data_IF_850171948556
#
_entry.id   IF_850171948556
#
_cell.length_a   1.000
_cell.length_b   1.000
_cell.length_c   1.000
_cell.angle_alpha   90.00
_cell.angle_beta   90.00
_cell.angle_gamma   90.00
#
_symmetry.space_group_name_H-M   'P 1'
#
loop_
_entity.id
_entity.type
_entity.pdbx_description
1 polymer ?
#
# COMPACT_ATOMS: atom_id res chain seq x y z
N UNK A 1 -10.01 -19.68 2.08
CA UNK A 1 -9.87 -18.89 2.24
C UNK A 1 -10.29 -17.49 1.56
N UNK A 2 -10.55 -16.30 1.81
CA UNK A 2 -10.70 -15.88 0.90
C UNK A 2 -9.58 -14.50 1.07
N UNK A 3 -8.51 -13.98 0.09
CA UNK A 3 -7.67 -13.04 -0.06
C UNK A 3 -8.11 -11.91 -0.41
N UNK A 4 -7.66 -10.84 0.62
CA UNK A 4 -7.65 -9.60 -0.48
C UNK A 4 -6.66 -8.57 -1.13
N UNK A 5 -6.86 -8.59 -2.18
CA UNK A 5 -6.00 -7.50 -3.33
C UNK A 5 -6.32 -6.42 -3.22
N UNK A 6 -4.77 -5.72 -3.56
CA UNK A 6 -4.83 -4.23 -3.93
C UNK A 6 -3.91 -4.33 -5.47
N UNK A 7 -4.32 -4.44 -6.46
CA UNK A 7 -4.11 -4.57 -7.68
C UNK A 7 -3.61 -3.44 -8.33
N UNK A 8 -2.46 -3.27 -8.39
CA UNK A 8 -2.05 -1.36 -9.09
C UNK A 8 -1.39 -1.61 -10.49
N UNK A 9 -1.81 -0.69 -10.99
CA UNK A 9 -0.71 -0.08 -12.74
C UNK A 9 -1.03 1.20 -12.48
N UNK A 10 0.43 2.12 -13.05
CA UNK A 10 0.22 3.33 -13.11
C UNK A 10 -0.90 4.37 -11.58
N UNK A 11 -1.09 4.88 -11.79
CA UNK A 11 -2.50 5.72 -10.78
C UNK A 11 -3.83 4.48 -10.58
N UNK A 12 -4.09 3.71 -11.67
CA UNK A 12 -5.24 2.98 -11.33
C UNK A 12 -4.88 1.46 -10.61
N UNK A 13 -5.86 2.18 -8.88
CA UNK A 13 -5.79 0.82 -8.07
C UNK A 13 -7.37 0.09 -7.76
N UNK A 14 -7.21 -1.49 -8.07
CA UNK A 14 -8.64 -2.11 -7.88
C UNK A 14 -8.54 -3.03 -6.76
N UNK A 15 -9.36 -2.40 -5.72
CA UNK A 15 -9.33 -3.61 -4.50
C UNK A 15 -10.67 -4.39 -4.88
N UNK A 16 -10.00 -5.84 -5.07
CA UNK A 16 -10.98 -7.00 -5.15
C UNK A 16 -10.24 -7.89 -4.07
N UNK A 17 -11.41 -8.37 -3.68
CA UNK A 17 -11.26 -10.63 -3.31
C UNK A 17 -10.90 -11.55 -4.16
N UNK A 18 -10.34 -12.48 -3.57
CA UNK A 18 -10.36 -13.98 -4.73
C UNK A 18 -10.27 -15.47 -3.59
N UNK A 19 -10.63 -16.72 -3.65
CA UNK A 19 -9.95 -17.44 -3.31
C UNK A 19 -8.52 -17.65 -3.51
N UNK A 20 -7.97 -18.56 -2.36
CA UNK A 20 -6.92 -18.70 -2.33
C UNK A 20 -6.49 -19.99 -3.09
N UNK A 21 -7.39 -20.01 -3.36
CA UNK A 21 -7.57 -21.43 -4.93
C UNK A 21 -7.38 -20.38 -5.91
N UNK A 22 -8.11 -19.51 -5.93
CA UNK A 22 -8.01 -18.21 -7.66
C UNK A 22 -6.47 -19.00 -7.99
N UNK A 23 -6.27 -19.04 -9.11
CA UNK A 23 -4.96 -19.04 -9.80
C UNK A 23 -4.90 -17.41 -10.58
N UNK A 24 -2.95 -17.56 -10.61
CA UNK A 24 -2.88 -15.82 -11.09
C UNK A 24 -3.58 -15.72 -12.85
N UNK A 25 -4.18 -16.73 -13.63
CA UNK A 25 -4.79 -16.49 -14.54
C UNK A 25 -6.11 -16.21 -14.61
N UNK A 26 -6.84 -16.56 -13.74
CA UNK A 26 -7.96 -16.26 -13.43
C UNK A 26 -8.29 -14.98 -12.60
N UNK A 27 -7.18 -14.96 -12.16
CA UNK A 27 -7.43 -13.41 -11.29
C UNK A 27 -7.13 -12.59 -12.79
N UNK A 28 -6.07 -12.84 -13.49
CA UNK A 28 -5.70 -11.70 -14.76
C UNK A 28 -7.15 -11.69 -15.48
N UNK A 29 -7.74 -12.52 -16.17
CA UNK A 29 -9.22 -12.54 -16.79
C UNK A 29 -10.37 -11.46 -15.72
N UNK A 30 -10.34 -11.60 -14.64
CA UNK A 30 -10.96 -10.57 -13.40
C UNK A 30 -10.61 -9.71 -13.65
N UNK A 31 -9.55 -8.85 -13.86
CA UNK A 31 -8.75 -7.83 -14.38
C UNK A 31 -8.84 -7.67 -15.55
N UNK A 32 -9.09 -8.13 -16.32
CA UNK A 32 -8.69 -8.04 -18.06
C UNK A 32 -9.22 -7.44 -18.35
N UNK A 33 -8.63 -5.98 -19.18
CA UNK A 33 -8.81 -5.10 -20.34
C UNK A 33 -7.10 -5.01 -21.17
N UNK A 34 -6.90 -6.35 -21.53
CA UNK A 34 -5.75 -6.21 -22.17
C UNK A 34 -5.64 -5.81 -23.50
N UNK A 35 -4.23 -5.18 -23.94
CA UNK A 35 -4.69 -5.41 -25.78
C UNK A 35 -4.01 -6.77 -26.21
N UNK A 36 -4.29 -6.91 -27.50
CA UNK A 36 -4.09 -8.24 -28.09
C UNK A 36 -2.80 -8.47 -28.90
N UNK A 37 -1.60 -7.37 -28.88
CA UNK A 37 -0.95 -7.48 -28.79
C UNK A 37 1.03 -7.97 -28.42
N UNK A 38 0.23 -9.20 -27.64
CA UNK A 38 1.46 -9.96 -26.76
C UNK A 38 2.92 -9.11 -26.02
N UNK A 39 2.61 -7.99 -26.27
CA UNK A 39 3.78 -6.79 -25.24
C UNK A 39 3.36 -6.53 -24.24
N UNK A 40 4.35 -7.11 -23.30
CA UNK A 40 3.98 -6.76 -22.06
C UNK A 40 4.88 -5.21 -21.83
N UNK A 41 3.80 -4.32 -21.25
CA UNK A 41 5.00 -2.54 -20.60
C UNK A 41 5.57 -3.40 -19.66
N UNK A 42 6.51 -2.26 -19.18
CA UNK A 42 7.00 -2.50 -18.01
C UNK A 42 6.04 -2.06 -16.56
N UNK A 43 6.43 -2.67 -15.58
CA UNK A 43 5.84 -2.50 -14.73
C UNK A 43 5.84 -0.97 -13.75
N UNK A 44 4.34 -0.20 -13.68
CA UNK A 44 4.81 1.46 -13.56
C UNK A 44 3.59 1.21 -12.21
N UNK A 45 4.25 2.14 -11.16
CA UNK A 45 3.47 2.42 -10.28
C UNK A 45 3.55 3.76 -9.45
N UNK A 46 2.52 4.54 -9.49
CA UNK A 46 2.38 6.00 -8.88
C UNK A 46 2.75 5.68 -7.35
N UNK A 47 3.65 6.36 -6.66
CA UNK A 47 3.51 6.02 -5.15
C UNK A 47 2.42 7.17 -5.03
N UNK A 48 1.70 6.20 -3.65
CA UNK A 48 0.47 6.75 -2.97
C UNK A 48 1.64 8.39 -2.47
N UNK A 49 0.22 9.63 -1.87
CA UNK A 49 1.20 10.43 -1.28
C UNK A 49 1.85 10.31 0.08
N UNK A 50 2.79 10.70 0.45
CA UNK A 50 2.97 10.67 1.90
C UNK A 50 1.71 11.77 3.02
N UNK A 51 1.53 10.60 4.33
CA UNK A 51 0.89 11.47 4.68
C UNK A 51 1.34 13.15 5.72
N UNK A 52 0.37 14.01 5.78
CA UNK A 52 0.63 15.20 6.13
C UNK A 52 1.75 15.51 7.45
N UNK A 53 2.28 16.44 8.09
CA UNK A 53 2.96 16.33 9.47
C UNK A 53 2.08 15.95 10.05
N UNK A 54 2.17 15.56 11.44
CA UNK A 54 1.87 15.46 12.50
C UNK A 54 0.85 16.68 13.26
N UNK A 55 0.39 17.15 13.73
CA UNK A 55 -0.07 18.22 14.24
C UNK A 55 0.44 18.39 15.68
N UNK A 56 1.19 19.39 16.31
CA UNK A 56 1.96 19.36 17.62
C UNK A 56 1.31 18.46 18.83
N UNK A 57 -0.31 18.63 18.98
CA UNK A 57 -1.15 18.44 19.95
C UNK A 57 -1.16 16.88 19.96
N UNK A 58 -0.71 16.29 18.64
CA UNK A 58 -1.02 14.25 17.94
C UNK A 58 0.91 14.05 18.69
N UNK A 59 1.65 14.94 18.81
CA UNK A 59 3.07 14.91 19.12
C UNK A 59 3.02 14.19 20.17
N UNK A 60 3.48 13.03 20.90
CA UNK A 60 3.57 12.82 22.34
C UNK A 60 4.73 13.55 22.73
N UNK A 61 3.34 14.14 24.10
CA UNK A 61 3.94 15.18 24.73
C UNK A 61 5.90 14.07 25.34
N UNK A 62 6.87 14.56 24.41
CA UNK A 62 8.66 13.72 24.86
C UNK A 62 7.72 13.89 27.30
N UNK A 63 8.49 12.55 27.47
CA UNK A 63 8.33 12.58 28.66
C UNK A 63 8.65 13.76 29.42
N UNK A 64 8.72 14.16 30.47
CA UNK A 64 9.55 15.43 31.14
C UNK A 64 10.56 14.05 31.93
N UNK A 65 11.25 13.58 31.80
CA UNK A 65 12.11 12.30 32.70
C UNK A 65 13.65 12.57 32.54
N UNK A 66 14.13 13.69 32.02
CA UNK A 66 15.95 13.59 32.14
C UNK A 66 16.36 15.20 32.54
N UNK A 67 15.58 15.40 33.80
CA UNK A 67 16.45 16.42 34.34
C UNK A 67 15.82 16.16 35.84
N UNK A 68 17.21 15.45 36.30
CA UNK A 68 17.23 15.09 37.59
C UNK A 68 18.36 13.36 37.58
N UNK A 69 19.48 13.25 37.38
CA UNK A 69 20.41 12.60 37.91
C UNK A 69 21.95 12.75 37.45
N UNK A 70 22.55 14.18 37.97
CA UNK A 70 23.85 14.69 37.49
C UNK A 70 24.08 15.51 38.62
N UNK A 71 24.06 15.37 39.89
CA UNK A 71 24.38 16.01 41.05
C UNK A 71 24.70 15.00 42.13
N UNK A 72 25.95 14.21 41.85
CA UNK A 72 27.07 13.59 42.94
C UNK A 72 28.44 13.13 42.32
#
# INVERSE_FOLDING_TARGET
MDVFLMIRRKKLTIFTDAKDTTTVLELKKMIEGGKENGEFEALDLTPYSSPPDLPDVMKSQETNGQEQMDQH
#
